data_IF_174025800230
#
_entry.id   IF_174025800230
#
_cell.length_a   1.000
_cell.length_b   1.000
_cell.length_c   1.000
_cell.angle_alpha   90.00
_cell.angle_beta   90.00
_cell.angle_gamma   90.00
#
_symmetry.space_group_name_H-M   'P 1'
#
loop_
_entity.id
_entity.type
_entity.pdbx_description
1 polymer ?
#
# COMPACT_ATOMS: atom_id res chain seq x y z
N UNK A 1 2.89 -11.10 -0.33
CA UNK A 1 3.28 -10.33 -2.01
C UNK A 1 4.04 -11.38 -2.89
N UNK A 2 3.20 -11.60 -3.71
CA UNK A 2 3.74 -12.08 -5.44
C UNK A 2 4.31 -12.02 -6.69
N UNK A 3 4.14 -10.43 -5.79
CA UNK A 3 4.50 -9.81 -7.61
C UNK A 3 3.80 -9.15 -8.76
N UNK A 4 3.78 -8.71 -9.89
CA UNK A 4 2.73 -8.96 -10.94
C UNK A 4 3.35 -9.73 -11.51
N UNK A 5 3.04 -11.21 -11.64
CA UNK A 5 3.06 -12.34 -12.05
C UNK A 5 2.34 -12.54 -13.37
N UNK A 6 2.56 -12.35 -14.97
CA UNK A 6 1.39 -12.48 -16.00
C UNK A 6 1.29 -13.96 -16.17
N UNK A 7 1.82 -15.04 -15.72
CA UNK A 7 1.70 -16.15 -16.28
C UNK A 7 1.35 -17.28 -15.33
N UNK A 8 0.84 -16.48 -14.04
CA UNK A 8 -0.35 -17.27 -13.22
C UNK A 8 -1.53 -17.13 -13.19
N UNK A 9 -2.27 -17.67 -13.26
CA UNK A 9 -3.88 -17.37 -13.14
C UNK A 9 -4.38 -16.91 -12.28
N UNK A 10 -5.83 -15.87 -12.42
CA UNK A 10 -6.16 -15.25 -10.55
C UNK A 10 -6.44 -16.48 -10.36
N UNK A 11 -7.62 -16.99 -10.26
CA UNK A 11 -7.76 -18.29 -9.87
C UNK A 11 -6.71 -19.37 -8.63
N UNK A 12 -5.89 -18.96 -9.35
CA UNK A 12 -4.60 -19.64 -8.33
C UNK A 12 -4.45 -19.03 -7.35
N UNK A 13 -4.47 -17.62 -7.13
CA UNK A 13 -4.25 -16.92 -6.16
C UNK A 13 -5.37 -17.14 -5.05
N UNK A 14 -6.49 -17.20 -5.74
CA UNK A 14 -7.71 -17.39 -5.33
C UNK A 14 -7.72 -19.18 -4.24
N UNK A 15 -7.33 -20.06 -5.03
CA UNK A 15 -7.11 -21.46 -4.37
C UNK A 15 -6.25 -21.30 -3.51
N UNK A 16 -5.17 -20.72 -3.36
CA UNK A 16 -4.04 -20.63 -2.42
C UNK A 16 -4.67 -20.13 -1.25
N UNK A 17 -5.52 -19.07 -1.02
CA UNK A 17 -5.92 -18.47 0.00
C UNK A 17 -6.87 -19.38 0.45
N UNK A 18 -8.22 -20.09 -0.05
CA UNK A 18 -9.17 -21.55 0.38
C UNK A 18 -8.15 -22.43 1.25
N UNK A 19 -7.27 -22.72 0.54
CA UNK A 19 -6.27 -23.96 1.25
C UNK A 19 -5.74 -23.45 1.79
N UNK A 20 -5.32 -22.46 2.52
CA UNK A 20 -4.45 -21.97 3.74
C UNK A 20 -5.73 -22.01 4.78
N UNK A 21 -7.04 -20.87 4.32
CA UNK A 21 -7.60 -21.05 5.47
C UNK A 21 -8.80 -22.34 6.14
N UNK A 22 -8.50 -23.31 4.51
CA UNK A 22 -8.90 -24.29 5.02
C UNK A 22 -8.29 -25.42 6.08
N UNK A 23 -7.01 -25.36 6.10
CA UNK A 23 -6.40 -26.37 6.89
C UNK A 23 -5.27 -25.00 7.72
N UNK A 24 -5.74 -24.26 8.19
CA UNK A 24 -4.92 -23.08 8.90
C UNK A 24 -5.73 -21.81 9.56
N UNK A 25 -5.73 -21.93 10.51
CA UNK A 25 -6.69 -21.14 11.73
C UNK A 25 -5.28 -20.21 11.87
N UNK A 26 -5.16 -18.74 10.35
CA UNK A 26 -4.62 -17.45 10.45
C UNK A 26 -4.96 -16.86 9.99
N UNK A 27 -4.38 -15.52 10.04
CA UNK A 27 -5.37 -14.29 8.76
C UNK A 27 -4.02 -13.93 8.13
N UNK A 28 -4.88 -13.76 7.21
CA UNK A 28 -3.98 -13.40 5.59
C UNK A 28 -3.81 -12.00 5.24
N UNK A 29 -2.73 -11.44 5.86
CA UNK A 29 -2.10 -10.43 5.47
C UNK A 29 -1.70 -9.74 3.79
N UNK A 30 -2.27 -9.78 2.87
CA UNK A 30 -1.41 -9.89 1.73
C UNK A 30 -1.98 -9.20 0.50
N UNK A 31 -1.41 -8.85 -0.90
CA UNK A 31 -1.55 -8.51 -1.65
C UNK A 31 -1.58 -6.63 -1.76
N UNK A 32 -0.77 -6.13 -2.31
CA UNK A 32 -0.53 -4.69 -2.03
C UNK A 32 -1.93 -4.42 -3.08
N UNK A 33 -1.98 -2.44 -2.79
CA UNK A 33 -3.15 -1.93 -3.74
C UNK A 33 -2.34 -2.22 -5.41
N UNK A 34 -1.00 -1.77 -5.77
CA UNK A 34 -0.80 -2.50 -6.78
C UNK A 34 -0.63 -3.92 -7.66
N UNK A 35 -1.07 -4.75 -6.78
CA UNK A 35 -1.14 -6.13 -7.08
C UNK A 35 -2.91 -6.61 -7.65
N UNK A 36 -3.41 -5.86 -6.38
CA UNK A 36 -4.65 -5.52 -7.01
C UNK A 36 -5.26 -4.86 -8.35
N UNK A 37 -4.54 -3.74 -8.19
CA UNK A 37 -4.42 -3.11 -9.97
C UNK A 37 -4.40 -4.16 -11.35
N UNK A 38 -2.73 -4.48 -10.99
CA UNK A 38 -2.27 -5.83 -11.61
C UNK A 38 -3.45 -6.70 -12.34
N UNK A 39 -3.90 -7.32 -11.06
CA UNK A 39 -5.01 -8.45 -11.99
C UNK A 39 -6.19 -7.62 -12.14
N UNK A 40 -6.93 -6.82 -11.77
CA UNK A 40 -7.59 -5.99 -12.62
C UNK A 40 -7.46 -6.14 -14.10
N UNK A 41 -6.39 -5.48 -14.21
CA UNK A 41 -6.27 -5.22 -15.75
C UNK A 41 -5.76 -6.31 -16.41
N UNK A 42 -4.93 -6.83 -16.09
CA UNK A 42 -4.51 -8.69 -16.78
C UNK A 42 -5.54 -9.28 -17.26
N UNK A 43 -6.45 -9.46 -15.75
CA UNK A 43 -7.57 -10.45 -16.00
C UNK A 43 -8.72 -9.83 -16.72
N UNK A 44 -8.98 -8.62 -16.90
CA UNK A 44 -9.90 -7.64 -17.27
C UNK A 44 -11.31 -7.82 -16.43
N UNK A 45 -11.02 -7.88 -14.89
CA UNK A 45 -12.21 -7.71 -13.73
C UNK A 45 -11.76 -6.79 -13.11
N UNK A 46 -13.20 -6.10 -13.29
CA UNK A 46 -13.03 -5.00 -12.56
C UNK A 46 -13.01 -4.76 -11.17
N UNK A 47 -12.23 -3.54 -10.61
CA UNK A 47 -11.03 -3.50 -9.49
C UNK A 47 -11.91 -3.76 -8.13
N UNK A 48 -13.33 -3.18 -8.23
CA UNK A 48 -14.47 -4.11 -6.99
C UNK A 48 -14.80 -4.82 -6.79
N UNK A 49 -14.50 -6.07 -7.84
CA UNK A 49 -14.73 -7.76 -8.01
C UNK A 49 -13.21 -8.57 -7.78
N UNK A 50 -12.30 -7.97 -8.47
CA UNK A 50 -10.89 -8.35 -7.78
C UNK A 50 -10.75 -8.39 -6.32
N UNK A 51 -11.37 -7.13 -5.50
CA UNK A 51 -10.99 -7.20 -3.90
C UNK A 51 -12.48 -8.45 -3.11
N UNK A 52 -13.34 -7.89 -4.10
CA UNK A 52 -14.91 -8.67 -3.74
C UNK A 52 -13.91 -10.32 -3.51
N UNK A 53 -13.80 -10.68 -4.50
CA UNK A 53 -13.22 -12.27 -5.04
C UNK A 53 -11.72 -12.66 -3.91
N UNK A 54 -11.08 -11.69 -3.88
CA UNK A 54 -9.90 -11.54 -2.72
C UNK A 54 -10.31 -12.10 -1.39
N UNK A 55 -11.43 -11.31 -1.07
CA UNK A 55 -12.09 -11.33 -0.16
C UNK A 55 -12.43 -12.68 0.85
N UNK A 56 -13.32 -12.91 -0.43
CA UNK A 56 -14.61 -14.29 -0.21
C UNK A 56 -13.65 -15.58 -0.01
N UNK A 57 -12.20 -15.31 -1.00
CA UNK A 57 -11.19 -16.09 -0.76
C UNK A 57 -10.58 -16.74 0.57
N UNK A 58 -10.73 -15.65 1.07
CA UNK A 58 -10.35 -15.57 2.52
C UNK A 58 -9.09 -14.79 2.91
N UNK A 59 -8.89 -13.77 1.91
CA UNK A 59 -8.21 -12.20 2.62
C UNK A 59 -8.59 -11.82 3.55
N UNK A 60 -7.90 -11.33 4.13
CA UNK A 60 -8.64 -11.12 5.85
C UNK A 60 -7.96 -9.26 5.54
N UNK A 61 -7.18 -8.92 4.97
CA UNK A 61 -6.67 -7.41 5.11
C UNK A 61 -5.26 -7.29 4.22
N UNK A 62 -5.52 -6.03 3.73
CA UNK A 62 -4.70 -5.24 2.47
C UNK A 62 -3.33 -4.71 2.71
N UNK A 63 -2.08 -4.92 3.00
CA UNK A 63 -1.35 -4.21 3.21
C UNK A 63 -1.07 -2.75 2.88
N UNK A 64 -0.03 -1.64 2.84
CA UNK A 64 -0.19 -0.61 2.61
C UNK A 64 1.07 -0.27 1.12
N UNK A 65 1.40 -1.63 0.90
CA UNK A 65 2.76 -1.85 -0.08
C UNK A 65 2.27 -1.47 -1.26
N UNK A 66 3.53 -0.42 -1.68
CA UNK A 66 2.96 0.60 -3.16
C UNK A 66 2.69 1.68 -3.07
N UNK A 67 2.61 2.12 -1.73
CA UNK A 67 2.17 3.29 -1.76
C UNK A 67 3.28 4.46 -1.93
N UNK A 68 4.38 3.90 -1.39
CA UNK A 68 5.73 5.13 -1.46
C UNK A 68 5.73 6.23 -0.98
N UNK A 69 5.74 7.23 -1.88
CA UNK A 69 4.90 8.56 -1.73
C UNK A 69 3.90 8.46 -3.04
N UNK A 70 2.95 9.20 -2.54
CA UNK A 70 0.87 9.12 -2.95
C UNK A 70 1.30 10.21 -3.58
N UNK A 71 2.35 10.90 -4.82
CA UNK A 71 2.54 12.48 -5.79
C UNK A 71 2.91 11.88 -6.89
N UNK A 72 2.14 12.15 -7.91
CA UNK A 72 2.31 10.96 -9.02
C UNK A 72 3.81 11.61 -10.02
N UNK A 73 3.99 12.69 -9.77
CA UNK A 73 5.20 13.19 -10.42
C UNK A 73 6.49 12.67 -9.66
N UNK A 74 6.34 11.94 -7.98
CA UNK A 74 7.25 11.31 -7.70
C UNK A 74 7.02 10.15 -7.94
N UNK A 75 5.90 9.25 -7.59
CA UNK A 75 5.43 7.79 -8.59
C UNK A 75 6.38 7.80 -9.84
N UNK A 76 6.22 8.50 -11.00
CA UNK A 76 6.84 8.27 -12.71
C UNK A 76 8.20 7.80 -11.90
N UNK A 77 9.00 8.41 -11.35
CA UNK A 77 10.72 8.70 -11.49
C UNK A 77 10.74 7.11 -10.39
N UNK A 78 10.30 6.98 -9.19
CA UNK A 78 10.43 5.79 -8.92
C UNK A 78 10.32 4.78 -8.48
N UNK A 79 8.24 4.67 -8.67
CA UNK A 79 7.59 3.67 -9.20
C UNK A 79 6.34 3.71 -9.68
N UNK A 80 7.30 3.91 -11.76
CA UNK A 80 6.55 3.94 -12.75
C UNK A 80 5.60 2.61 -12.91
N UNK A 81 6.02 1.41 -12.60
CA UNK A 81 5.42 0.20 -12.70
C UNK A 81 4.65 0.10 -11.79
N UNK A 82 4.21 0.38 -10.86
CA UNK A 82 3.13 0.42 -9.64
C UNK A 82 1.69 1.19 -9.96
N UNK A 83 0.86 0.83 -9.42
CA UNK A 83 -0.51 1.67 -8.85
C UNK A 83 -0.06 3.14 -8.85
N UNK A 84 -0.83 4.16 -9.67
CA UNK A 84 -1.07 5.08 -9.66
C UNK A 84 -1.52 5.75 -7.99
N UNK A 85 -1.46 7.26 -7.63
CA UNK A 85 -2.10 7.31 -6.32
C UNK A 85 -3.64 7.41 -6.17
N UNK A 86 -4.56 7.68 -7.67
CA UNK A 86 -5.65 7.28 -7.01
C UNK A 86 -6.15 5.91 -7.50
N UNK A 87 -5.38 5.00 -8.01
CA UNK A 87 -5.72 3.52 -8.32
C UNK A 87 -5.39 3.31 -6.98
N UNK A 88 -4.56 3.36 -6.13
CA UNK A 88 -3.69 3.23 -5.08
C UNK A 88 -4.76 3.43 -3.83
N UNK A 89 -5.12 4.50 -4.08
CA UNK A 89 -6.36 5.12 -2.94
C UNK A 89 -7.40 4.31 -3.30
N UNK A 90 -8.05 4.52 -4.08
CA UNK A 90 -9.21 3.46 -4.69
C UNK A 90 -9.40 2.05 -4.45
N UNK A 91 -8.80 1.51 -4.05
CA UNK A 91 -8.22 0.56 -3.82
C UNK A 91 -8.54 0.03 -2.45
N UNK A 92 -7.84 0.72 -1.69
CA UNK A 92 -7.92 1.31 -0.18
C UNK A 92 -9.18 1.68 0.22
N UNK A 93 -9.81 2.10 -0.20
CA UNK A 93 -11.34 2.94 -0.02
C UNK A 93 -12.49 1.45 -0.48
N UNK A 94 -11.85 1.12 -1.61
CA UNK A 94 -13.21 -0.21 -1.73
C UNK A 94 -12.95 -1.17 -0.94
N UNK A 95 -11.73 -1.60 -0.79
CA UNK A 95 -11.24 -2.85 0.53
C UNK A 95 -12.12 -1.91 1.76
N UNK A 96 -11.91 -0.65 2.07
CA UNK A 96 -12.84 -0.40 3.43
C UNK A 96 -13.87 -0.32 3.19
N UNK A 97 -15.10 -0.25 2.32
CA UNK A 97 -16.11 -0.47 1.58
C UNK A 97 -16.80 -1.77 1.40
N UNK A 98 -15.63 -2.77 1.47
CA UNK A 98 -16.15 -4.02 1.69
C UNK A 98 -16.12 -4.65 2.81
N UNK A 99 -15.73 -3.81 3.82
CA UNK A 99 -16.02 -4.45 5.54
C UNK A 99 -14.13 -4.74 5.98
N UNK A 100 -13.36 -4.59 4.43
CA UNK A 100 -12.14 -4.82 5.37
C UNK A 100 -11.08 -3.98 5.75
N UNK A 101 -9.86 -4.69 6.52
CA UNK A 101 -9.38 -3.28 7.25
C UNK A 101 -8.02 -3.32 6.41
N UNK A 102 -7.23 -2.33 6.25
CA UNK A 102 -5.82 -2.16 5.89
C UNK A 102 -4.96 -1.52 6.83
N UNK A 103 -3.63 -1.83 6.15
CA UNK A 103 -2.74 -0.65 6.83
C UNK A 103 -2.17 -0.03 5.56
N UNK A 104 -1.36 1.59 5.81
CA UNK A 104 -1.09 2.56 5.03
C UNK A 104 0.34 2.93 5.21
N UNK A 105 1.09 2.82 4.42
CA UNK A 105 2.68 2.93 4.24
C UNK A 105 3.43 4.31 3.49
N UNK A 106 4.33 4.57 3.97
CA UNK A 106 4.74 6.19 3.55
C UNK A 106 6.59 5.58 3.25
N UNK A 107 7.30 5.19 1.87
CA UNK A 107 8.53 5.27 1.62
C UNK A 107 9.37 6.66 1.22
N UNK A 108 10.29 7.02 2.69
CA UNK A 108 10.77 7.93 1.79
C UNK A 108 12.30 8.46 1.75
N UNK A 109 12.68 9.75 1.22
CA UNK A 109 14.65 9.53 0.56
C UNK A 109 14.83 8.90 -0.47
N UNK A 110 13.74 9.21 -1.69
CA UNK A 110 13.97 8.93 -3.05
C UNK A 110 13.84 10.16 -3.57
N UNK A 111 14.20 11.08 -3.06
CA UNK A 111 14.44 12.59 -3.47
C UNK A 111 12.82 13.50 -3.51
N UNK A 112 12.22 13.07 -3.24
CA UNK A 112 10.84 13.52 -2.65
C UNK A 112 10.72 14.93 -1.46
N UNK A 113 10.06 15.80 -1.79
CA UNK A 113 9.91 17.36 -0.80
C UNK A 113 9.15 16.98 0.08
N UNK A 114 9.34 17.56 1.76
CA UNK A 114 8.51 17.42 2.19
C UNK A 114 7.06 18.08 2.06
N UNK A 115 7.21 18.65 0.99
CA UNK A 115 5.53 19.39 0.84
C UNK A 115 5.14 17.35 -0.02
N UNK A 116 5.67 16.83 -0.63
CA UNK A 116 4.66 15.63 -1.32
C UNK A 116 4.82 14.98 0.22
N UNK A 117 5.65 14.96 0.68
CA UNK A 117 5.63 13.86 2.72
C UNK A 117 4.12 14.32 2.95
N UNK A 118 4.08 15.67 2.94
CA UNK A 118 2.43 16.48 3.97
C UNK A 118 1.41 15.76 2.48
N UNK A 119 1.44 15.85 1.40
CA UNK A 119 0.07 15.40 0.47
C UNK A 119 -0.20 13.93 0.68
N UNK A 120 1.00 13.20 0.40
CA UNK A 120 0.62 11.85 0.96
C UNK A 120 0.16 12.16 2.30
N UNK A 121 0.18 12.46 3.34
CA UNK A 121 -0.31 12.41 4.73
C UNK A 121 -1.41 12.74 4.93
N UNK A 122 -1.78 14.02 3.51
CA UNK A 122 -3.80 14.41 3.80
C UNK A 122 -4.13 13.40 2.75
N UNK A 123 -3.63 12.81 1.81
CA UNK A 123 -4.44 12.05 1.26
C UNK A 123 -5.31 10.94 1.93
N UNK A 124 -3.92 10.50 2.86
CA UNK A 124 -4.57 9.16 3.47
C UNK A 124 -5.29 9.86 5.21
N UNK A 125 -4.94 10.71 5.61
CA UNK A 125 -5.83 11.59 6.62
C UNK A 125 -7.55 11.55 6.07
N UNK A 126 -7.52 11.97 4.94
CA UNK A 126 -8.83 12.43 4.35
C UNK A 126 -9.61 11.07 4.38
N UNK A 127 -8.63 10.27 3.09
CA UNK A 127 -9.22 8.58 2.64
C UNK A 127 -9.88 7.86 4.04
N UNK A 128 -8.90 8.03 5.25
CA UNK A 128 -9.70 7.60 6.88
C UNK A 128 -10.80 8.38 7.29
N UNK A 129 -10.89 9.93 6.78
CA UNK A 129 -11.98 10.26 7.99
C UNK A 129 -13.08 9.75 6.96
N UNK A 130 -13.09 9.40 5.51
CA UNK A 130 -14.32 9.14 5.16
C UNK A 130 -14.67 7.57 5.40
N UNK A 131 -13.76 6.46 5.60
CA UNK A 131 -13.67 5.23 5.42
C UNK A 131 -13.42 4.36 6.95
N UNK A 132 -12.50 5.10 7.70
CA UNK A 132 -12.18 4.46 9.31
C UNK A 132 -11.27 3.44 8.90
N UNK A 133 -10.84 2.44 7.98
CA UNK A 133 -10.52 1.14 7.46
C UNK A 133 -9.09 0.95 7.63
N UNK A 134 -7.88 2.17 7.86
CA UNK A 134 -6.50 1.90 7.88
C UNK A 134 -6.88 1.65 9.53
N UNK A 135 -5.91 0.64 9.98
CA UNK A 135 -5.56 0.32 10.95
C UNK A 135 -4.45 0.51 12.01
N UNK A 136 -3.19 1.24 10.71
CA UNK A 136 -1.54 1.03 11.00
C UNK A 136 -1.29 2.32 10.27
N UNK A 137 -0.61 3.49 10.67
CA UNK A 137 0.41 3.81 9.34
C UNK A 137 1.93 3.47 9.66
N UNK A 138 2.29 3.08 8.67
CA UNK A 138 4.05 2.60 9.00
C UNK A 138 5.01 3.38 7.82
N UNK A 139 5.98 4.44 8.54
CA UNK A 139 6.74 4.84 7.95
C UNK A 139 7.90 4.57 8.04
N UNK A 140 8.95 4.40 6.52
CA UNK A 140 10.29 3.69 6.95
C UNK A 140 11.04 4.98 5.65
N UNK A 141 12.42 5.07 5.87
CA UNK A 141 13.05 5.35 5.17
C UNK A 141 13.92 4.31 4.05
N UNK A 142 14.00 4.87 3.09
CA UNK A 142 14.81 3.91 1.99
C UNK A 142 16.45 3.51 2.34
N UNK A 143 16.50 2.35 2.01
CA UNK A 143 17.57 1.94 1.84
C UNK A 143 18.17 2.06 0.97
N UNK A 144 19.70 2.91 0.68
CA UNK A 144 19.74 2.70 -0.74
C UNK A 144 21.05 2.17 -1.46
N UNK A 145 21.36 0.85 -0.40
CA UNK A 145 22.74 0.76 -0.65
C UNK A 145 22.46 -0.87 -1.40
N UNK A 146 22.81 -1.17 -2.81
CA UNK A 146 22.25 -2.52 -3.45
C UNK A 146 21.19 -2.00 -4.15
N UNK A 147 20.85 -0.95 -4.45
CA UNK A 147 19.86 0.02 -4.94
C UNK A 147 20.31 0.47 -6.44
N UNK A 148 20.31 0.45 -7.54
CA UNK A 148 21.04 0.94 -8.53
C UNK A 148 20.60 2.32 -9.03
N UNK A 149 19.29 2.43 -8.56
CA UNK A 149 17.94 3.53 -9.04
C UNK A 149 18.71 4.55 -7.61
N UNK A 150 18.94 4.42 -6.49
CA UNK A 150 19.33 5.06 -5.50
C UNK A 150 21.12 5.06 -5.22
N UNK A 151 21.99 4.69 -5.59
CA UNK A 151 23.16 4.37 -5.55
C UNK A 151 23.91 5.77 -5.20
N UNK A 152 24.67 5.80 -3.90
CA UNK A 152 25.67 7.06 -4.14
C UNK A 152 24.29 8.09 -3.39
N UNK A 153 23.20 7.57 -3.04
CA UNK A 153 21.96 8.41 -1.89
C UNK A 153 22.36 8.25 -0.45
N UNK A 154 22.71 9.77 -0.10
CA UNK A 154 22.38 9.28 1.39
C UNK A 154 21.79 8.86 2.21
N UNK A 155 21.91 8.17 3.51
CA UNK A 155 21.00 7.56 3.82
C UNK A 155 19.64 8.64 4.69
N UNK A 156 18.71 8.64 5.13
CA UNK A 156 17.99 9.22 6.08
C UNK A 156 18.94 8.94 7.46
N UNK A 157 19.06 10.82 7.91
CA UNK A 157 19.12 10.72 9.16
C UNK A 157 17.79 10.30 10.04
N UNK A 158 18.52 9.97 11.72
CA UNK A 158 17.35 9.87 12.39
C UNK A 158 16.61 11.00 13.17
N UNK A 159 17.40 12.01 12.74
CA UNK A 159 16.28 13.55 12.82
C UNK A 159 15.17 13.67 12.13
N UNK A 160 15.84 13.31 10.40
CA UNK A 160 14.53 13.45 9.58
C UNK A 160 13.60 12.39 9.86
N UNK A 161 13.82 11.19 10.22
CA UNK A 161 12.85 9.87 10.80
C UNK A 161 12.18 10.69 11.27
N UNK A 162 12.71 10.94 12.35
CA UNK A 162 11.64 11.20 14.05
C UNK A 162 10.44 12.76 13.40
N UNK A 163 10.93 13.31 12.71
CA UNK A 163 10.41 14.66 12.06
C UNK A 163 9.48 13.69 11.29
N UNK A 164 9.35 12.88 10.62
CA UNK A 164 8.88 12.39 9.44
C UNK A 164 7.70 11.97 10.41
N UNK A 165 8.61 10.45 11.46
CA UNK A 165 6.97 10.14 11.55
C UNK A 165 6.02 11.16 12.55
N UNK A 166 6.48 12.42 13.51
CA UNK A 166 6.37 13.29 14.30
C UNK A 166 5.21 14.40 13.30
N UNK A 167 5.10 14.39 11.88
CA UNK A 167 4.34 14.96 10.88
C UNK A 167 3.18 13.95 11.05
N UNK A 168 3.62 12.57 11.12
CA UNK A 168 2.49 11.56 10.54
C UNK A 168 1.59 11.45 11.66
N UNK A 169 2.25 11.52 12.82
CA UNK A 169 1.23 11.14 13.84
C UNK A 169 0.36 12.61 14.00
N UNK A 170 0.84 13.99 13.85
CA UNK A 170 -0.12 15.01 14.18
C UNK A 170 -0.80 15.47 13.15
N UNK A 171 -0.54 15.19 11.58
CA UNK A 171 -1.43 15.46 10.80
C UNK A 171 -2.58 13.76 10.75
N UNK A 172 -2.40 12.78 10.60
CA UNK A 172 -3.03 11.48 10.75
C UNK A 172 -3.60 10.89 12.29
N UNK A 173 -3.97 12.08 13.36
CA UNK A 173 -4.68 11.52 14.70
C UNK A 173 -5.75 10.24 14.26
N UNK A 174 -6.66 10.46 13.28
CA UNK A 174 -7.51 9.71 12.98
C UNK A 174 -7.08 8.09 12.96
N UNK A 175 -5.89 7.77 12.67
CA UNK A 175 -5.08 6.70 12.49
C UNK A 175 -4.64 5.86 13.78
N UNK A 176 -5.56 4.74 13.99
CA UNK A 176 -5.20 4.65 15.78
C UNK A 176 -3.65 4.21 15.93
N UNK A 177 -3.01 3.09 15.12
CA UNK A 177 -1.20 2.87 15.03
C UNK A 177 -0.78 3.60 14.35
N UNK A 178 0.65 3.81 14.71
CA UNK A 178 1.71 4.85 14.00
C UNK A 178 3.21 4.32 14.61
N UNK A 179 3.92 3.39 13.09
CA UNK A 179 5.33 2.98 13.44
C UNK A 179 5.84 3.74 12.76
#
# INVERSE_FOLDING_TARGET
QGGHNPYIPFEWYLELMRYIKANHRIHIHGFSPSEVVFFSERFRIPMPEVVRQLRDAGLDSIPGGGGEILVDAVRERVAKKKAQTEEWLGVQEEAHRQGMRTSVTMMYGMGESNADRIEHLLKIRDLQARTGGFTAFICWPLQPEGTPMFDGTAKTDAVTYLRTLAMGRIICRNIPNMQ
#
